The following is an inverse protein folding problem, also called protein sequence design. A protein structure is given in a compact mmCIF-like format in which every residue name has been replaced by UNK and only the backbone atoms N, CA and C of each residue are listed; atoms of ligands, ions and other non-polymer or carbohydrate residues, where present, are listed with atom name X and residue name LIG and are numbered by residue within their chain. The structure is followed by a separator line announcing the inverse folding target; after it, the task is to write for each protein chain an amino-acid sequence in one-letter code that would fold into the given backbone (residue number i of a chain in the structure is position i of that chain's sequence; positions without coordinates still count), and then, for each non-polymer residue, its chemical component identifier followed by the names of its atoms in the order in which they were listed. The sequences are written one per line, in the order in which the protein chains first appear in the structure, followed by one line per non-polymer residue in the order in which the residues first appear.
data_IF_117436186527
#
_entry.id   IF_117436186527
#
_cell.length_a   1.000
_cell.length_b   1.000
_cell.length_c   1.000
_cell.angle_alpha   90.00
_cell.angle_beta   90.00
_cell.angle_gamma   90.00
#
_symmetry.space_group_name_H-M   'P 1'
#
loop_
_entity.id
_entity.type
_entity.pdbx_description
1 polymer ?
#
# COMPACT_ATOMS: atom_id res chain seq x y z
N UNK A 1 5.26 -6.79 -11.03
CA UNK A 1 5.53 -5.60 -9.96
C UNK A 1 5.50 -4.65 -10.61
N UNK A 2 6.19 -3.63 -11.77
CA UNK A 2 6.01 -2.64 -12.42
C UNK A 2 4.22 -2.36 -12.54
N UNK A 3 3.83 -3.45 -13.78
CA UNK A 3 3.08 -3.00 -13.79
C UNK A 3 1.73 -2.67 -12.54
N UNK A 4 2.01 -3.73 -11.93
CA UNK A 4 0.89 -3.92 -10.49
C UNK A 4 0.85 -2.72 -9.68
N UNK A 5 2.24 -2.20 -9.55
CA UNK A 5 2.14 -0.76 -8.80
C UNK A 5 2.14 0.33 -9.65
N UNK A 6 1.57 0.30 -10.86
CA UNK A 6 1.26 1.87 -11.62
C UNK A 6 2.48 2.21 -12.53
N UNK A 7 3.85 1.77 -12.15
CA UNK A 7 5.03 1.96 -12.58
C UNK A 7 4.99 1.96 -14.39
N UNK A 8 4.54 1.39 -14.65
CA UNK A 8 4.57 0.68 -15.81
C UNK A 8 3.16 0.50 -16.54
N UNK A 9 2.80 0.77 -17.69
CA UNK A 9 1.51 0.32 -17.80
C UNK A 9 1.74 -0.72 -19.22
N UNK A 10 1.13 -1.74 -19.37
CA UNK A 10 1.18 -2.45 -20.25
C UNK A 10 0.68 -2.07 -21.54
N UNK A 11 0.71 -2.04 -22.69
CA UNK A 11 0.11 -1.79 -23.49
C UNK A 11 -0.53 -2.89 -24.02
N UNK A 12 -2.05 -2.78 -24.93
CA UNK A 12 -2.79 -3.30 -25.34
C UNK A 12 -2.23 -4.36 -26.78
N UNK A 13 -2.45 -5.66 -26.77
CA UNK A 13 -1.81 -6.84 -27.46
C UNK A 13 -0.58 -5.77 -29.06
N UNK A 14 0.16 -5.97 -28.78
CA UNK A 14 1.37 -5.47 -30.11
C UNK A 14 1.99 -4.16 -29.65
N UNK A 15 1.38 -3.43 -28.10
CA UNK A 15 2.18 -2.26 -27.91
C UNK A 15 3.00 -2.25 -27.24
N UNK A 16 3.67 -1.26 -27.36
CA UNK A 16 4.93 -0.97 -26.14
C UNK A 16 4.35 -0.72 -25.03
N UNK A 17 5.74 -1.24 -23.95
CA UNK A 17 5.26 -0.69 -22.12
C UNK A 17 5.84 0.85 -22.34
N UNK A 18 4.73 1.10 -21.48
CA UNK A 18 5.05 2.71 -21.73
C UNK A 18 5.33 2.71 -19.53
N UNK A 19 6.33 3.90 -19.51
CA UNK A 19 6.80 3.66 -18.37
C UNK A 19 5.27 5.41 -18.09
N UNK A 20 4.82 5.13 -16.86
CA UNK A 20 3.90 5.73 -16.31
C UNK A 20 4.02 7.41 -15.92
N UNK A 21 3.47 7.88 -15.55
CA UNK A 21 3.67 10.01 -14.98
C UNK A 21 4.43 9.67 -13.65
N UNK A 22 3.53 8.59 -12.69
CA UNK A 22 4.00 7.81 -11.51
C UNK A 22 5.64 7.66 -11.51
N UNK A 23 5.59 6.55 -12.68
CA UNK A 23 6.95 5.61 -12.94
C UNK A 23 8.20 6.92 -13.23
N UNK A 24 7.88 7.84 -13.64
CA UNK A 24 8.45 9.02 -14.11
C UNK A 24 9.21 9.70 -13.29
N UNK A 25 8.04 10.50 -12.09
CA UNK A 25 8.36 10.67 -11.11
C UNK A 25 9.05 10.10 -10.07
N UNK A 26 9.28 8.74 -9.74
CA UNK A 26 9.75 8.30 -8.58
C UNK A 26 11.30 7.65 -9.58
N UNK A 27 11.19 7.14 -11.04
CA UNK A 27 12.43 6.23 -11.08
C UNK A 27 13.09 7.18 -12.62
N UNK A 28 12.57 8.61 -12.80
CA UNK A 28 12.95 8.98 -14.16
C UNK A 28 14.44 9.04 -13.17
N UNK A 29 15.45 9.88 -14.38
CA UNK A 29 16.69 10.28 -14.33
C UNK A 29 16.40 11.76 -13.74
N UNK A 30 15.48 12.25 -13.66
CA UNK A 30 15.64 13.85 -12.32
C UNK A 30 14.56 12.87 -11.68
N UNK A 31 14.28 11.75 -11.39
CA UNK A 31 13.04 11.38 -10.55
C UNK A 31 13.31 11.57 -8.97
N UNK A 32 11.97 11.43 -8.44
CA UNK A 32 12.41 11.72 -6.69
C UNK A 32 13.55 11.18 -6.07
N UNK A 33 13.31 9.42 -6.58
CA UNK A 33 13.99 8.52 -5.81
C UNK A 33 13.94 7.00 -7.10
N UNK A 34 15.52 7.66 -7.94
CA UNK A 34 15.43 6.59 -8.80
C UNK A 34 16.12 5.43 -8.88
N UNK A 35 16.59 4.84 -7.70
CA UNK A 35 17.72 3.73 -7.29
C UNK A 35 16.47 2.82 -5.96
N UNK A 36 15.33 3.40 -5.85
CA UNK A 36 14.09 3.14 -4.64
C UNK A 36 14.98 2.78 -3.15
N UNK A 37 15.87 3.60 -2.83
CA UNK A 37 16.13 4.48 -1.34
C UNK A 37 15.29 4.57 -0.12
N UNK A 38 14.46 5.79 -0.92
CA UNK A 38 13.45 6.20 -0.28
C UNK A 38 12.04 5.26 0.38
N UNK A 39 11.78 5.05 1.76
CA UNK A 39 10.66 4.50 2.02
C UNK A 39 9.43 5.10 1.54
N UNK A 40 9.70 6.31 1.21
CA UNK A 40 7.98 7.05 0.61
C UNK A 40 7.77 6.20 -0.62
N UNK A 41 9.06 5.63 -1.39
CA UNK A 41 8.44 5.15 -2.44
C UNK A 41 8.23 3.64 -2.27
N UNK A 42 8.97 2.94 -1.43
CA UNK A 42 8.37 1.76 -0.99
C UNK A 42 6.61 1.68 -0.26
N UNK A 43 6.23 2.76 0.69
CA UNK A 43 4.84 2.90 0.72
C UNK A 43 3.68 3.27 -0.05
N UNK A 44 4.55 3.56 -1.69
CA UNK A 44 3.81 4.03 -2.52
C UNK A 44 3.76 3.20 -3.44
N UNK A 45 4.39 2.15 -3.40
CA UNK A 45 4.57 0.70 -4.60
C UNK A 45 3.53 -0.30 -3.51
N UNK A 46 3.58 -0.32 -2.46
CA UNK A 46 2.55 -0.77 -1.29
C UNK A 46 1.05 -0.81 -1.47
N UNK A 47 0.89 0.62 -1.35
CA UNK A 47 -0.42 1.72 -1.38
C UNK A 47 -1.37 0.89 -2.99
N UNK A 48 -0.60 1.00 -4.05
CA UNK A 48 -1.21 0.51 -5.72
C UNK A 48 -1.20 -1.09 -5.68
N UNK A 49 -0.33 -1.44 -4.86
CA UNK A 49 -0.48 -3.11 -4.19
C UNK A 49 -1.30 -3.65 -3.93
N UNK A 50 -1.67 -2.59 -2.51
CA UNK A 50 -2.86 -3.05 -1.66
C UNK A 50 -4.30 -2.49 -1.48
N UNK A 51 -4.04 -1.11 -2.24
CA UNK A 51 -5.84 -0.25 -1.98
C UNK A 51 -6.62 -0.72 -2.98
N UNK A 52 -6.14 -1.22 -4.17
CA UNK A 52 -7.54 -1.67 -5.05
C UNK A 52 -7.29 -2.96 -5.48
N UNK A 53 -8.33 -3.65 -5.53
CA UNK A 53 -9.11 -5.06 -5.82
C UNK A 53 -8.18 -5.74 -6.93
N UNK A 54 -7.19 -5.10 -7.76
CA UNK A 54 -6.71 -4.90 -8.72
C UNK A 54 -5.78 -6.33 -8.60
N UNK A 55 -5.03 -6.62 -7.19
CA UNK A 55 -4.27 -7.53 -6.99
C UNK A 55 -5.13 -8.21 -6.28
N UNK A 56 -5.78 -8.93 -6.21
CA UNK A 56 -6.53 -9.99 -5.58
C UNK A 56 -5.84 -10.32 -4.25
N UNK A 57 -5.07 -11.26 -4.54
CA UNK A 57 -3.91 -11.67 -2.75
C UNK A 57 -3.89 -10.79 -2.07
N UNK A 58 -3.11 -9.61 -2.59
CA UNK A 58 -2.73 -8.51 -1.70
C UNK A 58 -3.17 -7.68 -0.68
N UNK A 59 -4.27 -7.04 -2.31
CA UNK A 59 -6.06 -6.49 -1.66
C UNK A 59 -6.59 -7.19 -0.62
N UNK A 60 -6.76 -8.79 -0.75
CA UNK A 60 -7.42 -9.38 0.34
C UNK A 60 -6.72 -9.61 1.39
N UNK A 61 -5.18 -10.03 1.54
CA UNK A 61 -4.88 -10.09 2.81
C UNK A 61 -4.68 -8.95 3.57
N UNK A 62 -5.02 -7.50 3.38
CA UNK A 62 -4.70 -6.15 4.11
C UNK A 62 -5.95 -5.75 4.05
N UNK A 63 -7.20 -5.63 3.46
CA UNK A 63 -8.44 -5.79 3.99
C UNK A 63 -9.43 -6.58 4.46
N UNK A 64 -9.21 -7.86 4.15
CA UNK A 64 -10.37 -9.16 4.72
C UNK A 64 -10.11 -9.83 5.47
N UNK A 65 -8.53 -10.13 5.38
CA UNK A 65 -8.31 -10.85 7.00
C UNK A 65 -8.52 -10.44 8.05
N UNK A 66 -9.37 -11.92 8.95
CA UNK A 66 -10.09 -11.49 9.76
C UNK A 66 -9.07 -11.17 11.20
N UNK A 67 -7.83 -11.71 11.21
CA UNK A 67 -6.67 -11.77 12.61
C UNK A 67 -5.97 -11.56 11.76
N UNK A 68 -5.39 -10.56 12.95
CA UNK A 68 -3.71 -10.60 12.38
C UNK A 68 -2.65 -11.38 12.66
N UNK A 69 -2.89 -12.51 13.03
CA UNK A 69 -1.63 -13.43 13.43
C UNK A 69 -2.69 -14.74 12.37
N UNK A 70 -1.89 -14.80 11.07
CA UNK A 70 -1.92 -16.63 10.35
C UNK A 70 -1.10 -17.26 9.70
N UNK A 71 -1.15 -18.49 8.95
CA UNK A 71 -0.77 -18.63 8.58
C UNK A 71 -0.79 -19.42 7.19
N UNK A 72 0.24 -19.41 5.94
CA UNK A 72 0.21 -20.11 4.91
C UNK A 72 -1.38 -20.66 4.39
N UNK A 73 -1.88 -21.35 5.21
CA UNK A 73 -3.06 -22.19 4.90
C UNK A 73 -4.31 -21.13 5.23
N UNK A 74 -3.86 -20.22 6.07
CA UNK A 74 -5.17 -19.66 6.07
C UNK A 74 -5.54 -18.81 5.15
N UNK A 75 -4.42 -18.22 4.71
CA UNK A 75 -4.41 -17.44 3.43
C UNK A 75 -4.91 -18.33 2.28
N UNK A 76 -4.55 -18.99 1.88
CA UNK A 76 -4.75 -20.36 0.46
C UNK A 76 -6.39 -20.54 0.92
N UNK A 77 -6.89 -20.79 1.84
CA UNK A 77 -8.42 -21.05 2.40
C UNK A 77 -9.24 -20.06 2.05
N UNK A 78 -9.18 -18.90 2.72
CA UNK A 78 -9.82 -17.73 2.50
C UNK A 78 -9.49 -17.09 0.84
N UNK A 79 -8.59 -17.20 0.37
CA UNK A 79 -8.47 -17.14 -1.37
C UNK A 79 -9.10 -17.80 -1.95
N UNK A 80 -9.59 -19.19 -1.76
CA UNK A 80 -10.70 -19.96 -2.59
C UNK A 80 -11.43 -20.20 -2.01
N UNK A 81 -11.70 -19.86 -0.68
CA UNK A 81 -13.25 -19.15 -0.46
C UNK A 81 -13.38 -18.25 -1.07
N UNK A 82 -12.62 -16.84 -1.50
CA UNK A 82 -13.91 -15.99 -1.80
C UNK A 82 -13.67 -16.37 -3.30
N UNK A 83 -13.47 -16.94 -4.24
CA UNK A 83 -12.97 -17.70 -5.69
C UNK A 83 -14.31 -18.37 -5.68
N UNK A 84 -15.05 -19.44 -4.72
CA UNK A 84 -15.97 -19.79 -4.76
C UNK A 84 -17.66 -18.84 -4.65
N UNK A 85 -17.32 -18.32 -3.17
CA UNK A 85 -18.01 -17.02 -3.38
C UNK A 85 -18.25 -16.04 -4.18
N UNK A 86 -17.52 -15.81 -5.13
CA UNK A 86 -17.41 -14.79 -6.89
C UNK A 86 -17.71 -15.64 -7.66
N UNK A 87 -17.86 -16.83 -7.59
CA UNK A 87 -17.86 -17.66 -8.93
C UNK A 87 -17.12 -17.65 -9.82
N UNK A 88 -15.66 -17.02 -9.62
CA UNK A 88 -14.42 -17.20 -10.43
C UNK A 88 -14.27 -18.70 -10.83
N UNK A 89 -14.36 -19.00 -11.98
CA UNK A 89 -13.85 -20.37 -13.01
C UNK A 89 -12.67 -20.66 -12.88
N UNK A 90 -12.49 -21.55 -12.73
CA UNK A 90 -10.77 -22.54 -13.12
C UNK A 90 -9.80 -21.68 -12.27
N UNK A 91 -9.83 -21.57 -11.02
CA UNK A 91 -9.03 -21.33 -9.90
C UNK A 91 -8.17 -22.31 -9.38
N UNK A 92 -7.48 -22.46 -10.10
CA UNK A 92 -5.79 -24.10 -9.44
C UNK A 92 -6.29 -23.51 -7.97
N UNK A 93 -5.91 -24.47 -7.00
CA UNK A 93 -5.13 -24.48 -5.76
C UNK A 93 -3.51 -24.16 -5.85
N UNK A 94 -3.17 -24.51 -6.43
CA UNK A 94 -1.55 -24.41 -7.18
C UNK A 94 -1.49 -22.65 -7.38
N UNK A 95 -1.78 -22.07 -8.37
CA UNK A 95 -1.86 -21.21 -8.47
C UNK A 95 -2.12 -20.07 -7.18
N UNK A 96 -3.21 -20.49 -6.33
CA UNK A 96 -3.18 -19.37 -5.17
C UNK A 96 -2.10 -19.69 -4.79
N UNK A 97 -1.86 -21.15 -3.98
CA UNK A 97 -0.41 -21.41 -3.65
C UNK A 97 0.81 -20.30 -3.67
N UNK A 98 0.94 -20.62 -5.01
CA UNK A 98 2.15 -19.54 -5.36
C UNK A 98 2.13 -17.68 -5.06
N UNK A 99 0.93 -17.61 -5.37
CA UNK A 99 0.79 -16.14 -5.36
C UNK A 99 0.33 -15.84 -3.74
N UNK A 100 0.41 -16.58 -2.61
CA UNK A 100 0.39 -16.56 -1.55
C UNK A 100 1.91 -16.80 -0.82
N UNK A 101 2.73 -17.49 -1.92
CA UNK A 101 4.02 -17.69 -1.34
C UNK A 101 4.77 -16.18 -1.82
N UNK A 102 3.97 -15.89 -2.90
CA UNK A 102 4.71 -14.36 -3.86
C UNK A 102 4.69 -13.15 -2.76
N UNK A 103 3.30 -13.48 -2.05
CA UNK A 103 3.11 -11.93 -1.15
C UNK A 103 3.73 -12.44 0.03
N UNK A 104 4.18 -13.44 0.99
CA UNK A 104 4.59 -13.41 1.89
C UNK A 104 6.32 -12.95 1.59
N UNK A 105 6.88 -13.44 0.11
CA UNK A 105 8.11 -13.07 0.17
C UNK A 105 8.15 -11.78 -0.19
N UNK A 106 7.35 -10.82 -0.45
CA UNK A 106 7.01 -9.43 -0.34
C UNK A 106 7.31 -9.07 0.46
N UNK A 107 6.52 -9.18 1.73
CA UNK A 107 7.18 -8.87 3.10
C UNK A 107 7.73 -9.29 4.17
N UNK A 108 8.02 -10.65 4.39
CA UNK A 108 9.27 -10.95 5.40
C UNK A 108 10.25 -11.91 4.59
N UNK A 109 11.22 -11.68 5.28
CA UNK A 109 12.24 -12.53 4.99
C UNK A 109 13.08 -13.66 5.79
N UNK A 110 11.82 -14.03 6.16
CA UNK A 110 12.31 -15.40 7.11
C UNK A 110 11.90 -16.75 5.59
N UNK A 111 11.82 -16.59 4.53
CA UNK A 111 11.91 -17.71 3.70
C UNK A 111 12.88 -18.25 3.30
N UNK A 112 14.01 -18.00 3.88
CA UNK A 112 15.24 -18.70 3.47
C UNK A 112 14.71 -20.50 4.13
N UNK A 113 14.90 -20.88 3.14
CA UNK A 113 15.14 -22.50 3.13
C UNK A 113 16.38 -22.50 3.73
N UNK A 114 16.86 -23.41 4.22
CA UNK A 114 18.08 -23.89 5.25
C UNK A 114 18.94 -24.67 3.85
N UNK A 115 18.30 -24.91 2.71
CA UNK A 115 19.08 -25.75 1.45
C UNK A 115 19.71 -24.39 0.68
N UNK A 116 19.34 -23.43 0.56
CA UNK A 116 19.42 -22.37 -0.61
C UNK A 116 21.22 -21.46 -0.04
N UNK A 117 22.15 -22.17 -0.44
CA UNK A 117 23.23 -21.75 0.06
C UNK A 117 23.96 -21.06 -0.85
N UNK A 118 23.06 -20.55 -2.39
CA UNK A 118 23.79 -19.69 -3.11
C UNK A 118 23.85 -18.29 -2.94
N UNK A 119 24.81 -17.62 -2.73
CA UNK A 119 24.95 -16.25 -2.37
C UNK A 119 24.23 -15.05 -3.60
N UNK A 120 23.77 -15.54 -5.19
CA UNK A 120 23.81 -14.75 -6.24
C UNK A 120 21.92 -14.51 -6.13
N UNK A 121 21.26 -15.03 -5.15
CA UNK A 121 20.01 -15.10 -5.77
C UNK A 121 18.98 -14.22 -4.19
N UNK A 122 19.31 -13.66 -3.25
CA UNK A 122 18.95 -12.77 -2.07
C UNK A 122 18.85 -11.48 -2.43
N UNK A 123 18.06 -10.91 -3.14
CA UNK A 123 17.47 -9.86 -3.67
C UNK A 123 16.62 -9.84 -2.82
N UNK A 124 16.45 -9.11 -1.50
CA UNK A 124 15.24 -9.21 -0.48
C UNK A 124 13.92 -8.34 -1.17
N UNK A 125 12.84 -8.26 -1.25
CA UNK A 125 11.77 -7.11 -1.40
C UNK A 125 12.07 -6.11 -0.90
N UNK A 126 12.00 -4.85 -1.45
CA UNK A 126 12.04 -3.41 -0.63
C UNK A 126 10.88 -3.11 0.23
N UNK A 127 9.94 -3.71 0.41
CA UNK A 127 8.63 -3.59 1.10
C UNK A 127 8.75 -4.35 2.40
N UNK A 128 9.87 -5.68 2.44
CA UNK A 128 10.03 -5.99 3.88
C UNK A 128 10.33 -4.95 4.81
N UNK A 129 11.34 -4.03 4.47
CA UNK A 129 11.60 -3.16 5.31
C UNK A 129 10.44 -2.19 5.66
N UNK A 130 9.01 -2.28 5.63
CA UNK A 130 8.17 -1.59 5.86
C UNK A 130 7.60 -2.13 7.01
N UNK A 131 8.30 -3.57 7.48
CA UNK A 131 7.73 -4.58 8.73
C UNK A 131 6.49 -4.66 8.84
N UNK A 132 5.69 -4.63 7.97
CA UNK A 132 3.88 -4.98 7.93
C UNK A 132 3.97 -6.65 8.00
N UNK A 133 4.51 -7.30 8.05
CA UNK A 133 4.14 -8.86 8.23
C UNK A 133 5.49 -9.06 8.34
N UNK A 134 5.53 -9.85 10.19
CA UNK A 134 6.72 -10.31 10.91
C UNK A 134 6.57 -12.36 10.89
N UNK A 135 7.42 -12.89 10.99
CA UNK A 135 7.29 -14.42 11.41
C UNK A 135 7.14 -14.51 12.72
N UNK A 136 6.25 -15.40 13.17
CA UNK A 136 5.90 -15.42 14.56
C UNK A 136 6.32 -17.20 14.70
N UNK A 137 6.72 -17.57 15.95
CA UNK A 137 7.29 -19.06 16.34
C UNK A 137 8.15 -19.75 15.35
N UNK A 138 8.21 -21.25 15.49
CA UNK A 138 9.52 -22.09 14.55
C UNK A 138 9.10 -22.32 13.25
N UNK A 139 7.44 -22.37 13.08
CA UNK A 139 6.49 -23.14 11.85
C UNK A 139 6.07 -21.82 11.15
N UNK A 140 5.32 -22.18 9.68
CA UNK A 140 4.84 -20.68 9.11
C UNK A 140 3.47 -19.66 9.33
N UNK A 141 4.19 -19.14 10.96
CA UNK A 141 2.80 -18.41 11.21
C UNK A 141 3.41 -17.12 10.87
N UNK A 142 2.85 -15.64 10.64
CA UNK A 142 2.95 -14.88 10.11
C UNK A 142 2.05 -13.85 10.83
N UNK A 143 2.09 -12.31 11.44
CA UNK A 143 0.94 -11.58 12.11
C UNK A 143 1.61 -10.04 11.43
N UNK A 144 0.92 -9.82 10.98
CA UNK A 144 0.28 -8.47 10.85
C UNK A 144 1.11 -7.37 11.89
N UNK A 145 1.87 -6.10 11.89
CA UNK A 145 1.96 -5.60 12.73
C UNK A 145 1.25 -4.36 12.86
N UNK A 146 0.26 -4.18 13.36
CA UNK A 146 -0.18 -3.18 13.31
C UNK A 146 -0.05 -1.87 14.64
N UNK A 147 -0.40 -0.71 14.45
CA UNK A 147 0.32 0.59 15.04
C UNK A 147 1.16 1.87 14.29
N UNK A 148 1.57 2.14 15.00
CA UNK A 148 2.52 3.31 13.59
C UNK A 148 3.82 3.28 13.04
N UNK A 149 3.75 4.34 12.11
CA UNK A 149 4.48 3.66 10.78
C UNK A 149 5.31 4.53 10.81
N UNK A 150 6.76 4.87 11.44
CA UNK A 150 7.56 6.01 11.71
C UNK A 150 8.27 6.38 10.22
N UNK A 151 8.27 5.67 9.39
CA UNK A 151 8.65 5.70 7.94
C UNK A 151 7.33 6.08 6.54
N UNK A 152 6.39 6.07 7.19
CA UNK A 152 5.10 6.39 6.29
C UNK A 152 5.25 7.81 6.40
N UNK A 153 5.25 8.45 5.63
CA UNK A 153 5.34 10.11 5.18
C UNK A 153 3.85 10.21 5.40
N UNK A 154 3.56 11.74 5.72
CA UNK A 154 2.26 12.59 5.75
C UNK A 154 1.72 12.78 4.17
N UNK A 155 2.68 12.95 3.46
CA UNK A 155 2.27 13.24 1.80
C UNK A 155 1.38 11.53 1.24
N UNK A 156 2.28 10.82 1.16
CA UNK A 156 1.73 9.26 0.46
C UNK A 156 0.45 9.26 1.86
N UNK A 157 0.22 9.42 2.91
CA UNK A 157 -0.78 9.54 3.61
C UNK A 157 -2.16 10.04 3.42
N UNK A 158 -1.62 11.25 3.13
CA UNK A 158 -2.75 12.13 2.43
C UNK A 158 -3.55 11.80 0.95
N UNK A 159 -2.33 11.61 -0.26
CA UNK A 159 -2.16 10.39 -1.30
C UNK A 159 -2.98 9.82 -1.33
N UNK A 160 -2.84 9.05 -0.22
CA UNK A 160 -3.94 7.34 -0.43
C UNK A 160 -5.22 7.61 0.44
N UNK A 161 -5.19 8.52 1.21
CA UNK A 161 -6.10 9.07 1.84
C UNK A 161 -7.85 9.55 0.32
N UNK A 162 -6.83 10.55 0.16
CA UNK A 162 -7.84 10.99 -1.22
C UNK A 162 -7.93 10.25 -2.59
N UNK A 163 -7.18 9.22 -2.76
CA UNK A 163 -6.65 7.54 -3.64
C UNK A 163 -8.04 6.97 -2.96
N UNK A 164 -8.23 6.31 -2.23
CA UNK A 164 -8.93 6.19 -0.65
C UNK A 164 -10.69 6.71 -1.80
N UNK A 165 -10.92 7.91 -0.98
CA UNK A 165 -12.21 8.30 -0.80
C UNK A 165 -12.72 8.88 -2.08
N UNK A 166 -11.91 9.32 -3.39
CA UNK A 166 -12.64 9.21 -4.63
C UNK A 166 -13.25 7.92 -5.11
N UNK A 167 -12.45 6.70 -4.80
CA UNK A 167 -13.38 5.37 -5.07
C UNK A 167 -14.62 5.10 -3.93
N UNK A 168 -14.33 5.29 -3.19
CA UNK A 168 -15.04 5.32 -1.51
C UNK A 168 -16.50 5.72 -2.06
N UNK A 169 -16.30 6.72 -1.75
CA UNK A 169 -17.60 7.62 -1.33
C UNK A 169 -17.58 9.07 -2.32
N UNK A 170 -18.50 9.24 -2.85
CA UNK A 170 -18.68 11.13 -3.47
C UNK A 170 -19.11 11.81 -2.23
N UNK A 171 -19.65 12.14 -1.01
CA UNK A 171 -20.01 12.91 0.04
C UNK A 171 -18.45 13.63 0.33
N UNK A 172 -18.84 14.81 1.03
CA UNK A 172 -18.12 15.24 1.16
C UNK A 172 -17.52 15.22 2.83
N UNK A 173 -17.76 14.37 3.09
CA UNK A 173 -17.36 14.26 4.66
C UNK A 173 -16.87 12.29 4.27
N UNK A 174 -15.83 12.39 5.11
CA UNK A 174 -15.33 10.57 5.52
C UNK A 174 -15.20 10.56 7.04
N UNK A 175 -15.57 9.33 7.57
CA UNK A 175 -15.31 9.11 8.23
C UNK A 175 -14.63 8.37 9.16
N UNK A 176 -13.75 8.75 10.32
CA UNK A 176 -12.69 7.96 10.82
C UNK A 176 -12.90 6.12 10.99
N UNK A 177 -14.00 6.15 11.07
CA UNK A 177 -14.39 4.35 11.11
C UNK A 177 -14.03 3.78 9.73
N UNK A 178 -14.91 4.68 8.40
CA UNK A 178 -14.19 4.02 6.80
C UNK A 178 -13.02 4.25 6.82
N UNK A 179 -12.33 5.56 7.44
CA UNK A 179 -10.85 5.34 7.19
C UNK A 179 -9.60 4.26 7.55
N UNK A 180 -10.49 3.91 8.65
CA UNK A 180 -9.79 2.69 9.83
C UNK A 180 -9.92 1.29 8.85
N UNK A 181 -11.54 1.14 8.12
CA UNK A 181 -11.83 0.08 8.67
C UNK A 181 -12.40 -0.77 7.55
N UNK A 182 -12.78 0.28 6.80
CA UNK A 182 -13.29 -0.29 4.78
C UNK A 182 -12.17 -0.68 4.41
N UNK A 183 -12.62 -1.97 3.70
CA UNK A 183 -11.77 -2.57 2.69
C UNK A 183 -10.46 -1.48 2.02
N UNK A 184 -9.16 -1.84 1.45
CA UNK A 184 -8.56 -0.90 0.92
C UNK A 184 -8.41 0.48 1.61
N UNK A 185 -9.06 1.00 2.69
CA UNK A 185 -8.65 1.92 3.33
C UNK A 185 -7.28 2.24 3.84
N UNK A 186 -6.79 3.33 3.97
CA UNK A 186 -5.40 3.46 4.69
C UNK A 186 -5.61 2.81 5.66
N UNK A 187 -6.40 2.61 6.96
CA UNK A 187 -5.84 2.17 8.35
C UNK A 187 -5.64 0.68 7.66
N UNK A 188 -6.37 0.43 6.52
CA UNK A 188 -6.42 -1.20 6.87
C UNK A 188 -4.78 -1.79 6.16
N UNK A 189 -4.84 -0.84 4.72
CA UNK A 189 -3.91 -0.94 3.83
C UNK A 189 -2.14 -0.84 4.42
N UNK A 190 -2.28 -0.04 5.70
CA UNK A 190 -0.91 0.67 6.71
C UNK A 190 -0.62 -0.25 7.39
N UNK A 191 -1.65 -1.17 7.92
CA UNK A 191 -1.93 -0.95 9.26
C UNK A 191 -2.15 -0.65 10.27
N UNK A 192 -2.57 0.75 9.98
CA UNK A 192 -2.73 1.95 11.32
C UNK A 192 -3.53 1.83 12.56
N UNK A 193 -3.11 1.95 13.78
CA UNK A 193 -4.25 1.59 14.69
C UNK A 193 -4.97 3.30 14.52
N UNK A 194 -5.75 3.27 15.70
CA UNK A 194 -6.30 4.38 15.16
C UNK A 194 -6.12 5.96 16.51
N UNK A 195 -5.31 5.90 16.93
CA UNK A 195 -4.51 6.65 17.38
C UNK A 195 -3.59 7.12 16.55
N UNK A 196 -2.55 6.46 15.93
CA UNK A 196 -1.71 7.27 14.59
C UNK A 196 -2.81 7.35 13.27
N UNK A 197 -3.84 7.22 12.97
CA UNK A 197 -4.50 7.51 12.15
C UNK A 197 -5.07 9.34 12.31
N UNK A 198 -5.13 9.24 14.28
CA UNK A 198 -6.18 10.90 14.33
C UNK A 198 -4.77 11.87 14.67
N UNK A 199 -3.94 11.33 14.99
CA UNK A 199 -2.76 12.16 14.60
C UNK A 199 -2.45 12.74 13.49
N UNK A 200 -2.30 11.64 12.04
CA UNK A 200 -2.30 12.21 10.97
C UNK A 200 -3.20 13.34 10.32
N UNK A 201 -4.46 12.76 10.85
CA UNK A 201 -5.82 13.23 10.64
C UNK A 201 -5.77 15.21 10.88
N UNK A 202 -5.13 14.92 12.45
CA UNK A 202 -5.21 16.34 12.63
C UNK A 202 -4.08 17.45 11.97
N UNK A 203 -2.84 16.68 11.29
CA UNK A 203 -2.24 17.25 10.55
C UNK A 203 -2.50 17.72 8.91
N UNK A 204 -3.77 17.16 8.46
CA UNK A 204 -4.11 16.82 7.18
C UNK A 204 -4.47 18.20 6.48
N UNK A 205 -4.94 19.16 7.20
CA UNK A 205 -5.44 20.77 6.95
C UNK A 205 -3.75 21.08 6.10
N UNK A 206 -2.42 21.22 7.03
CA UNK A 206 -1.27 21.65 6.41
C UNK A 206 -1.10 21.18 5.35
N UNK A 207 -0.77 19.60 4.87
CA UNK A 207 -0.76 18.95 4.02
C UNK A 207 -1.14 19.19 3.02
N UNK A 208 -2.69 19.28 3.08
CA UNK A 208 -3.53 19.62 1.70
C UNK A 208 -3.69 20.74 1.28
N UNK A 209 -3.44 22.09 1.74
CA UNK A 209 -3.36 23.64 2.10
C UNK A 209 -4.95 24.02 2.08
N UNK A 210 -5.31 23.16 3.36
CA UNK A 210 -6.79 23.52 3.77
C UNK A 210 -7.93 22.62 2.49
N UNK A 211 -7.35 21.55 1.75
CA UNK A 211 -8.75 21.56 0.74
C UNK A 211 -9.51 19.86 2.26
N UNK A 212 -8.71 19.85 2.95
CA UNK A 212 -8.98 18.97 4.07
C UNK A 212 -8.87 19.46 5.34
N UNK A 213 -9.70 18.87 5.94
CA UNK A 213 -10.19 19.63 7.65
C UNK A 213 -10.81 18.18 8.33
N UNK A 214 -9.84 18.11 9.31
CA UNK A 214 -10.19 17.44 10.26
C UNK A 214 -10.88 17.98 11.56
N UNK A 215 -12.33 17.21 11.84
CA UNK A 215 -13.49 17.45 12.70
C UNK A 215 -13.35 16.46 14.07
N UNK A 216 -13.63 17.21 15.05
CA UNK A 216 -14.25 15.98 16.40
C UNK A 216 -15.52 17.07 16.92
N UNK A 217 -16.32 17.23 15.79
CA UNK A 217 -17.65 17.91 16.77
C UNK A 217 -18.52 16.86 16.69
N UNK A 218 -19.44 17.30 17.86
CA UNK A 218 -21.00 16.24 19.06
C UNK A 218 -20.57 14.39 18.61
N UNK A 219 -19.22 14.21 19.00
CA UNK A 219 -18.80 13.08 18.96
C UNK A 219 -18.10 11.90 17.08
N UNK A 220 -18.32 13.13 16.19
CA UNK A 220 -18.41 12.78 15.26
C UNK A 220 -17.09 13.08 14.65
N UNK A 221 -16.26 12.34 14.58
CA UNK A 221 -14.96 11.94 14.13
C UNK A 221 -14.79 11.43 12.61
N UNK A 222 -14.51 12.94 11.86
CA UNK A 222 -14.31 12.68 10.20
C UNK A 222 -13.58 13.77 9.60
N UNK A 223 -13.23 13.69 8.43
CA UNK A 223 -12.51 14.08 7.73
C UNK A 223 -13.17 15.17 6.77
N UNK A 224 -13.14 16.57 6.99
CA UNK A 224 -14.21 17.24 5.78
C UNK A 224 -13.85 17.83 4.30
N UNK A 225 -13.91 17.37 3.10
CA UNK A 225 -13.48 18.06 2.05
C UNK A 225 -14.29 19.55 1.90
N UNK A 226 -13.06 20.64 2.31
CA UNK A 226 -13.45 21.78 1.32
C UNK A 226 -13.72 22.25 0.42
N UNK A 227 -12.63 21.95 -0.28
CA UNK A 227 -12.73 22.00 -1.77
C UNK A 227 -12.28 20.79 -2.61
N UNK A 228 -12.51 20.56 -3.88
CA UNK A 228 -12.02 19.52 -4.51
C UNK A 228 -10.46 19.43 -4.66
N UNK A 229 -9.81 18.19 -4.79
CA UNK A 229 -8.57 17.93 -4.70
C UNK A 229 -8.43 17.59 -6.05
N UNK A 230 -7.58 17.30 -7.36
CA UNK A 230 -7.13 16.79 -8.89
C UNK A 230 -6.31 15.78 -8.11
N UNK A 231 -6.84 15.25 -9.17
CA UNK A 231 -5.57 13.34 -9.20
C UNK A 231 -4.31 13.87 -9.35
N UNK A 232 -3.78 15.24 -10.19
CA UNK A 232 -2.59 15.80 -10.11
C UNK A 232 -1.88 16.20 -8.54
N UNK A 233 -3.45 16.95 -8.17
CA UNK A 233 -2.42 17.60 -7.07
C UNK A 233 -2.47 16.21 -5.65
N UNK A 234 -3.14 15.83 -5.96
CA UNK A 234 -3.15 14.67 -4.76
C UNK A 234 -2.10 13.66 -4.99
N UNK A 235 -1.20 13.46 -6.46
CA UNK A 235 -0.03 12.82 -6.47
C UNK A 235 1.00 13.83 -6.38
N UNK A 236 0.68 14.94 -6.37
CA UNK A 236 1.76 16.30 -5.39
C UNK A 236 2.40 15.73 -4.11
N UNK A 237 1.15 15.71 -3.62
CA UNK A 237 1.38 15.36 -1.95
C UNK A 237 2.68 14.49 -1.63
N UNK A 238 2.72 13.72 -2.49
CA UNK A 238 3.87 12.38 -2.16
C UNK A 238 4.78 13.26 -2.35
N UNK A 239 5.08 14.21 -2.97
CA UNK A 239 6.46 15.16 -3.08
C UNK A 239 6.80 15.42 -1.69
N UNK A 240 6.11 16.33 -0.53
CA UNK A 240 6.62 16.34 0.63
C UNK A 240 7.38 15.42 1.28
N UNK A 241 7.19 14.06 0.80
CA UNK A 241 7.94 12.64 1.63
C UNK A 241 9.11 12.37 1.20
N UNK A 242 9.78 13.00 -0.05
CA UNK A 242 11.34 13.31 -0.71
C UNK A 242 11.55 14.08 -0.24
N UNK A 243 13.31 14.56 0.25
CA UNK A 243 14.06 15.30 0.28
C UNK A 243 14.20 16.07 -0.44
N UNK A 244 14.43 17.29 -0.21
CA UNK A 244 14.28 18.63 -1.45
C UNK A 244 15.83 18.01 -1.96
N UNK A 245 16.16 17.73 -3.02
CA UNK A 245 17.48 17.46 -4.20
C UNK A 245 17.90 18.62 -4.13
N UNK A 246 18.99 19.06 -3.50
CA UNK A 246 19.91 20.18 -3.79
C UNK A 246 19.85 20.24 -5.20
N UNK A 247 20.01 21.28 -6.11
CA UNK A 247 20.52 21.48 -7.73
C UNK A 247 22.08 20.92 -7.75
N UNK A 248 23.09 20.20 -6.90
CA UNK A 248 24.17 20.55 -6.87
C UNK A 248 24.95 19.15 -7.09
N UNK A 249 23.59 18.20 -7.23
CA UNK A 249 24.78 16.99 -7.67
C UNK A 249 24.14 15.90 -9.12
N UNK A 250 23.69 17.15 -10.22
CA UNK A 250 23.90 16.52 -11.29
C UNK A 250 24.41 17.43 -11.95
N UNK A 251 25.96 17.63 -11.75
CA UNK A 251 26.69 18.11 -12.77
C UNK A 251 28.26 16.98 -12.48
#
# INVERSE_FOLDING_TARGET
WATSSGIISDGSKGEEIKVTRLGRRLFGEHGHDPYMEDPATSWIVHWHLCGRPGRTTWFWAFSHLPTLSFDRDTLVQGLLGLASDRGWPRVAPTTVKRDVECFLRTYSSRWRSAASLSHEEELESPLVELGLIKPVGKKDGFRMVRGPKTTLGDGVFAFALLDFWGQYSRANTLSLEAIAHEPGSPGRVFLLDEDDLVERLSGIEDITDGALTWSKTAGLKQVIRVRSVSAKQAEQMVEFDFPVRSKREAA
#
